data_IF_932242347012
#
_entry.id   IF_932242347012
#
_cell.length_a   1.000
_cell.length_b   1.000
_cell.length_c   1.000
_cell.angle_alpha   90.00
_cell.angle_beta   90.00
_cell.angle_gamma   90.00
#
_symmetry.space_group_name_H-M   'P 1'
#
loop_
_entity.id
_entity.type
_entity.pdbx_description
1 polymer ?
#
# COMPACT_ATOMS: atom_id res chain seq x y z
N UNK A 1 69.85 -8.17 -12.49
CA UNK A 1 69.03 -7.95 -11.48
C UNK A 1 67.94 -7.17 -12.47
N UNK A 2 66.91 -7.95 -12.69
CA UNK A 2 65.73 -7.68 -13.50
C UNK A 2 64.75 -7.55 -12.62
N UNK A 3 63.97 -6.91 -12.26
CA UNK A 3 62.72 -6.89 -11.66
C UNK A 3 61.44 -6.77 -12.62
N UNK A 4 60.62 -7.90 -12.21
CA UNK A 4 59.38 -8.10 -13.54
C UNK A 4 58.40 -7.43 -12.66
N UNK A 5 57.83 -6.50 -12.35
CA UNK A 5 56.86 -6.52 -11.62
C UNK A 5 55.17 -7.20 -12.60
N UNK A 6 54.79 -8.01 -11.69
CA UNK A 6 53.13 -8.93 -12.24
C UNK A 6 52.07 -7.60 -11.78
N UNK A 7 51.74 -7.21 -12.66
CA UNK A 7 50.56 -6.50 -12.81
C UNK A 7 49.52 -7.39 -12.76
N UNK A 8 48.46 -7.61 -11.22
CA UNK A 8 47.53 -8.52 -11.64
C UNK A 8 46.24 -7.30 -11.89
N UNK A 9 45.75 -7.36 -13.26
CA UNK A 9 44.51 -6.30 -13.39
C UNK A 9 43.12 -7.14 -12.65
N UNK A 10 42.89 -7.14 -11.17
CA UNK A 10 41.44 -7.28 -10.76
C UNK A 10 40.30 -6.47 -12.09
N UNK A 11 39.52 -7.54 -12.25
CA UNK A 11 38.68 -7.27 -13.10
C UNK A 11 37.51 -7.51 -12.67
N UNK A 12 36.90 -6.42 -11.75
CA UNK A 12 36.07 -6.34 -10.86
C UNK A 12 34.56 -5.76 -11.90
N UNK A 13 33.89 -7.02 -12.13
CA UNK A 13 32.66 -7.45 -12.60
C UNK A 13 31.67 -7.15 -11.73
N UNK A 14 31.47 -6.06 -11.72
CA UNK A 14 30.04 -5.10 -11.41
C UNK A 14 29.17 -6.25 -12.52
N UNK A 15 28.31 -6.86 -11.56
CA UNK A 15 27.22 -7.47 -11.98
C UNK A 15 26.07 -6.33 -11.15
N UNK A 16 25.47 -5.42 -11.80
CA UNK A 16 24.29 -4.86 -11.76
C UNK A 16 23.81 -5.89 -12.07
N UNK A 17 22.98 -6.11 -11.02
CA UNK A 17 21.41 -7.02 -10.91
C UNK A 17 20.35 -6.21 -10.92
N UNK A 18 20.21 -5.65 -12.63
CA UNK A 18 18.87 -4.92 -12.46
C UNK A 18 18.03 -6.22 -12.31
N UNK A 19 17.83 -6.16 -11.41
CA UNK A 19 16.66 -7.30 -10.61
C UNK A 19 15.26 -6.16 -10.97
N UNK A 20 14.86 -7.19 -12.85
CA UNK A 20 13.42 -7.03 -12.85
C UNK A 20 12.75 -6.60 -11.68
N UNK A 21 11.82 -5.79 -11.45
CA UNK A 21 10.72 -6.13 -9.95
C UNK A 21 9.65 -6.68 -10.89
N UNK A 22 9.43 -7.54 -10.02
CA UNK A 22 8.29 -9.19 -10.81
C UNK A 22 6.76 -8.20 -11.00
N UNK A 23 6.65 -6.93 -10.25
CA UNK A 23 5.01 -6.23 -10.21
C UNK A 23 5.28 -5.23 -11.42
N UNK A 24 4.63 -5.52 -12.04
CA UNK A 24 3.92 -4.76 -13.56
C UNK A 24 3.83 -3.28 -12.08
N UNK A 25 3.70 -2.52 -12.79
CA UNK A 25 3.54 -1.22 -12.08
C UNK A 25 1.91 -0.50 -12.60
N UNK A 26 1.16 -0.52 -11.25
CA UNK A 26 0.21 0.33 -11.57
C UNK A 26 0.22 1.56 -12.32
N UNK A 27 -0.14 1.88 -13.71
CA UNK A 27 0.50 3.03 -14.65
C UNK A 27 0.20 4.62 -13.45
N UNK A 28 1.17 5.55 -13.04
CA UNK A 28 1.12 6.25 -12.33
C UNK A 28 1.50 6.25 -10.98
N UNK A 29 2.33 5.29 -10.74
CA UNK A 29 2.68 4.89 -9.17
C UNK A 29 4.16 4.77 -9.28
N UNK A 30 4.85 4.77 -7.89
CA UNK A 30 5.97 4.34 -7.59
C UNK A 30 6.08 2.76 -7.64
N UNK A 31 7.49 2.74 -8.27
CA UNK A 31 7.60 1.02 -8.44
C UNK A 31 7.17 0.07 -7.18
N UNK A 32 6.10 -1.00 -7.51
CA UNK A 32 6.01 -2.20 -7.03
C UNK A 32 5.19 -1.50 -5.54
N UNK A 33 4.28 -0.01 -6.10
CA UNK A 33 3.50 0.23 -5.17
C UNK A 33 2.11 -0.15 -6.15
N UNK A 34 0.68 -0.29 -5.31
CA UNK A 34 -0.31 0.02 -6.19
C UNK A 34 -1.59 0.87 -5.17
N UNK A 35 -2.78 1.03 -5.87
CA UNK A 35 -3.57 2.20 -5.34
C UNK A 35 -4.89 0.97 -5.07
N UNK A 36 -5.53 1.24 -4.28
CA UNK A 36 -6.98 0.44 -3.64
C UNK A 36 -7.74 1.46 -3.66
N UNK A 37 -8.99 1.53 -4.12
CA UNK A 37 -9.99 2.40 -3.96
C UNK A 37 -10.95 1.84 -2.63
N UNK A 38 -10.18 1.88 -1.56
CA UNK A 38 -10.82 1.86 -0.02
C UNK A 38 -9.16 1.84 1.03
N UNK A 39 -10.28 2.11 2.23
CA UNK A 39 -8.82 1.89 2.89
C UNK A 39 -8.61 0.19 2.75
N UNK A 40 -7.56 -0.05 3.47
CA UNK A 40 -7.86 -1.51 4.05
C UNK A 40 -7.76 -2.24 4.98
N UNK A 41 -8.24 -3.47 5.09
CA UNK A 41 -8.82 -4.19 6.61
C UNK A 41 -10.18 -4.36 7.09
N UNK A 42 -11.12 -4.66 7.90
CA UNK A 42 -12.25 -5.13 8.16
C UNK A 42 -12.74 -4.11 8.71
N UNK A 43 -11.56 -3.36 10.07
CA UNK A 43 -11.96 -2.10 11.09
C UNK A 43 -10.95 -0.64 10.48
N UNK A 44 -10.88 -0.45 9.26
CA UNK A 44 -10.50 0.52 9.08
C UNK A 44 -9.46 1.72 9.59
N UNK A 45 -9.17 1.84 10.51
CA UNK A 45 -8.41 3.17 11.14
C UNK A 45 -7.37 4.27 10.32
N UNK A 46 -7.54 5.50 10.37
CA UNK A 46 -8.29 5.61 11.64
C UNK A 46 -9.52 6.79 11.43
N UNK A 47 -10.33 6.85 12.37
CA UNK A 47 -11.62 7.56 12.45
C UNK A 47 -11.17 9.65 12.26
N UNK A 48 -11.51 9.92 10.86
CA UNK A 48 -11.04 11.27 11.07
C UNK A 48 -12.05 12.56 11.88
N UNK A 49 -12.10 12.82 12.87
CA UNK A 49 -13.12 13.63 13.11
C UNK A 49 -12.68 14.96 13.30
N UNK A 50 -12.75 15.71 12.51
CA UNK A 50 -12.88 17.58 12.37
C UNK A 50 -13.37 18.24 12.99
N UNK A 51 -13.47 19.08 14.48
CA UNK A 51 -13.96 19.77 15.08
C UNK A 51 -14.58 21.03 14.50
N UNK A 52 -13.74 21.97 13.70
CA UNK A 52 -13.96 23.39 12.92
C UNK A 52 -13.17 23.09 11.47
N UNK A 53 -13.47 24.15 10.36
CA UNK A 53 -12.96 23.88 9.16
C UNK A 53 -12.00 24.32 9.46
N UNK A 54 -10.89 23.91 8.23
CA UNK A 54 -9.51 23.71 8.29
C UNK A 54 -8.98 23.80 7.11
N UNK A 55 -7.78 24.20 6.77
CA UNK A 55 -7.43 24.30 5.66
C UNK A 55 -5.97 23.22 5.69
N UNK A 56 -6.46 22.05 4.84
CA UNK A 56 -5.23 21.09 4.75
C UNK A 56 -4.56 20.65 3.39
N UNK A 57 -2.78 20.40 3.22
CA UNK A 57 -2.33 20.12 2.04
C UNK A 57 -3.10 18.73 1.47
N UNK A 58 -3.59 19.37 -0.02
CA UNK A 58 -4.38 18.17 -1.02
C UNK A 58 -3.09 17.77 -2.07
N UNK A 59 -2.94 16.51 -2.50
CA UNK A 59 -2.67 15.66 -4.00
C UNK A 59 -3.25 16.08 -4.69
N UNK A 60 -2.52 16.15 -6.13
CA UNK A 60 -3.92 15.91 -7.50
C UNK A 60 -4.21 13.97 -7.52
N UNK A 61 -2.84 13.61 -7.55
CA UNK A 61 -2.80 12.23 -7.36
C UNK A 61 -2.02 11.67 -6.28
N UNK A 62 -2.90 10.19 -5.65
CA UNK A 62 -2.11 9.52 -4.22
C UNK A 62 -0.78 9.03 -4.57
N UNK A 63 -0.71 9.01 -5.92
CA UNK A 63 0.98 8.66 -6.62
C UNK A 63 1.98 9.70 -6.80
N UNK A 64 1.72 11.21 -6.26
CA UNK A 64 2.35 12.47 -6.31
C UNK A 64 2.85 12.43 -5.52
N UNK A 65 4.04 12.53 -5.22
CA UNK A 65 5.35 12.30 -4.54
C UNK A 65 4.73 13.98 -3.46
N UNK A 66 4.53 14.99 -3.91
CA UNK A 66 4.33 16.22 -3.31
C UNK A 66 2.73 16.71 -3.10
N UNK A 67 2.18 17.91 -2.27
CA UNK A 67 1.31 18.07 -1.81
C UNK A 67 1.32 19.24 -3.32
N UNK A 68 0.17 19.72 -4.18
CA UNK A 68 -0.17 20.45 -5.06
C UNK A 68 -1.15 21.41 -4.78
N UNK A 69 -1.89 21.20 -3.81
CA UNK A 69 -2.94 22.03 -3.86
C UNK A 69 -3.12 22.30 -2.16
N UNK A 70 -4.66 22.75 -1.76
CA UNK A 70 -5.22 22.91 -0.50
C UNK A 70 -6.60 23.06 -0.64
N UNK A 71 -7.22 22.06 0.64
CA UNK A 71 -8.55 22.13 0.89
C UNK A 71 -8.89 22.40 2.02
N UNK A 72 -10.39 23.23 2.22
CA UNK A 72 -10.54 23.32 3.36
C UNK A 72 -12.27 22.14 3.76
N UNK A 73 -11.19 21.66 4.63
CA UNK A 73 -12.08 20.11 5.38
C UNK A 73 -13.25 21.17 6.20
N UNK A 74 -14.41 20.61 6.19
CA UNK A 74 -15.11 21.00 6.99
C UNK A 74 -15.77 20.00 8.23
N UNK A 75 -15.80 20.56 9.70
CA UNK A 75 -16.50 19.96 10.59
C UNK A 75 -16.95 18.70 10.06
N UNK A 76 -17.16 17.56 10.68
CA UNK A 76 -17.33 16.34 10.12
C UNK A 76 -16.69 14.66 10.89
N UNK A 77 -16.90 13.87 10.15
CA UNK A 77 -16.60 12.59 10.51
C UNK A 77 -16.05 11.79 9.46
N UNK A 78 -15.05 11.75 9.03
CA UNK A 78 -14.64 11.22 7.87
C UNK A 78 -13.97 9.33 7.86
N UNK A 79 -14.76 8.46 7.26
CA UNK A 79 -14.12 7.19 7.36
C UNK A 79 -14.95 6.50 6.26
N UNK A 80 -14.04 5.37 5.82
CA UNK A 80 -14.57 4.35 4.77
C UNK A 80 -16.19 3.83 4.74
N UNK A 81 -16.46 4.19 6.16
CA UNK A 81 -18.04 3.27 6.74
C UNK A 81 -18.94 4.68 6.97
N UNK A 82 -18.92 6.17 6.52
CA UNK A 82 -19.37 7.45 6.50
C UNK A 82 -19.68 7.18 4.90
N UNK A 83 -21.13 7.79 4.66
CA UNK A 83 -21.40 8.27 3.15
C UNK A 83 -20.63 9.62 2.33
N UNK A 84 -20.26 10.06 1.36
CA UNK A 84 -20.22 10.80 0.39
C UNK A 84 -18.83 11.41 0.27
N UNK A 85 -17.99 10.13 0.69
CA UNK A 85 -16.05 10.67 0.51
C UNK A 85 -15.38 9.55 0.10
N UNK A 86 -14.39 9.88 -0.97
CA UNK A 86 -13.88 9.16 -1.56
C UNK A 86 -12.50 8.57 -0.54
N UNK A 87 -12.40 7.12 -0.94
CA UNK A 87 -11.01 6.25 0.17
C UNK A 87 -10.16 6.14 -0.83
N UNK A 88 -8.99 6.21 -0.32
CA UNK A 88 -7.54 5.00 -1.74
C UNK A 88 -6.78 4.51 -0.26
N UNK A 89 -6.49 3.50 -0.74
CA UNK A 89 -5.07 3.20 -0.07
C UNK A 89 -3.72 3.44 -1.40
N UNK A 90 -2.47 3.46 -1.12
CA UNK A 90 -1.48 3.83 -1.58
C UNK A 90 -0.79 2.89 -0.83
N UNK A 91 -0.62 1.50 -0.82
CA UNK A 91 0.37 0.40 -0.31
C UNK A 91 1.60 -0.57 -1.31
N UNK A 92 2.99 -0.52 -0.41
CA UNK A 92 3.92 -1.62 -1.40
C UNK A 92 3.10 -3.09 -1.82
N UNK A 93 3.32 -3.89 -2.88
CA UNK A 93 3.38 -5.06 -3.09
C UNK A 93 4.21 -5.75 -2.33
N UNK A 94 3.46 -6.97 -1.61
CA UNK A 94 4.09 -8.26 -0.83
C UNK A 94 4.90 -9.09 -1.73
N UNK A 95 6.12 -9.29 -2.29
CA UNK A 95 6.26 -10.50 -2.62
C UNK A 95 6.53 -11.45 -2.52
N UNK A 96 6.11 -12.90 -2.83
CA UNK A 96 6.24 -13.82 -2.42
C UNK A 96 6.93 -14.98 -3.37
N UNK A 97 7.60 -16.38 -3.37
CA UNK A 97 7.95 -17.26 -4.12
C UNK A 97 6.92 -18.69 -3.77
N UNK A 98 6.62 -19.14 -4.39
CA UNK A 98 5.94 -20.80 -4.17
C UNK A 98 7.35 -21.62 -3.83
N UNK A 99 7.28 -22.07 -2.97
CA UNK A 99 8.09 -23.00 -2.34
C UNK A 99 7.72 -24.52 -3.21
N UNK A 100 6.43 -24.91 -3.21
CA UNK A 100 5.70 -25.85 -3.42
C UNK A 100 4.48 -25.79 -4.65
N UNK A 101 3.90 -26.46 -5.48
CA UNK A 101 2.82 -26.44 -6.06
C UNK A 101 1.62 -26.49 -5.29
N UNK A 102 0.97 -25.59 -5.23
CA UNK A 102 -0.56 -25.32 -4.49
C UNK A 102 -1.47 -24.93 -5.28
N UNK A 103 -3.09 -24.90 -4.73
CA UNK A 103 -4.20 -24.47 -5.58
C UNK A 103 -3.93 -23.25 -4.71
N UNK A 104 -4.51 -21.51 -5.38
CA UNK A 104 -4.50 -20.69 -4.58
C UNK A 104 -6.43 -20.53 -4.91
N UNK A 105 -7.39 -21.08 -4.57
CA UNK A 105 -8.89 -20.62 -5.06
C UNK A 105 -9.09 -21.98 -5.98
N UNK A 106 -8.86 -21.01 -7.32
CA UNK A 106 -9.05 -22.08 -9.13
C UNK A 106 -8.12 -22.20 -9.61
N UNK A 107 -6.68 -21.46 -9.20
CA UNK A 107 -5.41 -20.67 -9.90
C UNK A 107 -4.58 -22.10 -9.46
N UNK A 108 -3.98 -22.40 -10.06
CA UNK A 108 -2.47 -23.92 -9.39
C UNK A 108 -1.37 -22.99 -9.82
N UNK A 109 -0.86 -22.34 -8.83
CA UNK A 109 0.56 -21.92 -8.40
C UNK A 109 1.73 -23.18 -8.44
N UNK A 110 2.54 -22.98 -9.58
CA UNK A 110 3.76 -23.83 -9.79
C UNK A 110 4.75 -23.56 -8.39
N UNK A 111 5.65 -24.00 -8.63
CA UNK A 111 7.09 -24.10 -8.07
C UNK A 111 7.84 -22.96 -8.45
N UNK A 112 8.70 -22.08 -7.58
CA UNK A 112 9.12 -21.03 -8.02
C UNK A 112 8.29 -19.14 -8.73
N UNK A 113 6.92 -19.88 -9.36
CA UNK A 113 6.05 -19.11 -9.73
C UNK A 113 5.87 -18.10 -7.89
N UNK A 114 6.01 -16.77 -8.85
CA UNK A 114 5.32 -15.42 -8.38
C UNK A 114 4.25 -14.93 -7.62
N UNK A 115 4.14 -15.04 -6.30
CA UNK A 115 2.77 -14.38 -5.77
C UNK A 115 3.02 -13.20 -5.17
N UNK A 116 1.67 -12.16 -5.66
CA UNK A 116 1.57 -10.74 -5.13
C UNK A 116 0.65 -10.81 -4.24
N UNK A 117 0.82 -10.11 -3.09
CA UNK A 117 -0.24 -10.23 -1.97
C UNK A 117 -0.15 -8.34 -2.34
N UNK A 118 -1.73 -7.50 -2.93
CA UNK A 118 -1.44 -6.58 -3.65
C UNK A 118 -2.92 -5.67 -2.78
N UNK A 119 -3.61 -6.32 -1.98
CA UNK A 119 -4.36 -5.37 -1.12
C UNK A 119 -4.92 -6.58 0.16
N UNK A 120 -5.25 -5.97 1.75
CA UNK A 120 -6.19 -6.48 2.64
C UNK A 120 -7.18 -5.68 2.43
N UNK A 121 -8.23 -7.05 2.20
CA UNK A 121 -9.69 -6.20 2.22
C UNK A 121 -10.03 -7.15 3.74
N UNK A 122 -11.86 -6.91 3.80
CA UNK A 122 -12.39 -7.63 4.84
C UNK A 122 -12.21 -9.00 5.23
N UNK A 123 -12.46 -9.14 5.92
CA UNK A 123 -13.18 -10.96 6.61
C UNK A 123 -12.07 -11.60 6.46
N UNK A 124 -10.44 -11.06 6.91
CA UNK A 124 -9.33 -12.00 6.32
C UNK A 124 -9.10 -12.34 5.23
N UNK A 125 -9.92 -11.70 3.96
CA UNK A 125 -9.46 -11.86 2.73
C UNK A 125 -8.43 -10.71 2.00
N UNK A 126 -7.58 -11.43 1.51
CA UNK A 126 -6.43 -10.53 0.95
C UNK A 126 -7.03 -10.73 -0.93
N UNK A 127 -6.34 -9.85 -1.84
CA UNK A 127 -6.14 -9.50 -2.79
C UNK A 127 -4.67 -10.26 -3.37
N UNK A 128 -4.83 -11.22 -4.47
CA UNK A 128 -3.37 -11.60 -4.96
C UNK A 128 -3.32 -11.23 -6.11
N UNK A 129 -1.91 -11.01 -6.54
CA UNK A 129 -1.61 -11.03 -8.31
C UNK A 129 -1.12 -12.17 -8.41
N UNK A 130 -1.44 -13.38 -9.45
CA UNK A 130 -0.25 -14.63 -9.65
C UNK A 130 -0.13 -14.48 -11.32
N UNK A 131 0.87 -14.06 -11.77
CA UNK A 131 0.72 -13.53 -13.23
C UNK A 131 -0.15 -12.69 -13.93
N UNK A 132 -1.14 -12.94 -14.82
CA UNK A 132 -2.09 -11.63 -14.92
C UNK A 132 -3.58 -11.52 -13.98
N UNK A 133 -3.74 -13.23 -13.43
CA UNK A 133 -5.05 -12.99 -12.94
C UNK A 133 -5.39 -12.50 -11.39
N UNK A 134 -6.15 -11.37 -11.14
CA UNK A 134 -6.00 -10.97 -9.64
C UNK A 134 -7.34 -12.19 -8.88
N UNK A 135 -6.79 -12.74 -7.92
CA UNK A 135 -7.46 -13.80 -6.78
C UNK A 135 -7.59 -12.88 -5.48
N UNK A 136 -9.11 -13.39 -5.01
CA UNK A 136 -9.24 -12.71 -3.61
C UNK A 136 -9.74 -14.36 -2.99
N UNK A 137 -8.84 -14.44 -1.87
CA UNK A 137 -8.46 -15.42 -1.16
C UNK A 137 -8.14 -15.24 0.33
N UNK A 138 -8.42 -15.98 0.83
CA UNK A 138 -7.82 -16.16 2.59
C UNK A 138 -6.14 -15.81 2.61
N UNK A 139 -6.42 -14.59 2.99
CA UNK A 139 -5.32 -13.88 3.63
C UNK A 139 -3.64 -15.33 4.16
N UNK A 140 -2.63 -14.86 4.04
CA UNK A 140 -1.47 -15.24 4.23
C UNK A 140 -1.13 -15.48 5.79
N UNK A 141 -1.67 -16.58 6.73
CA UNK A 141 -1.31 -17.38 7.80
C UNK A 141 -0.09 -18.25 7.69
N UNK A 142 0.72 -18.25 8.84
CA UNK A 142 1.53 -19.14 9.17
C UNK A 142 0.90 -20.38 8.90
N UNK A 143 1.26 -21.07 7.76
CA UNK A 143 1.26 -22.54 7.19
C UNK A 143 0.37 -23.01 5.84
N UNK A 144 -0.65 -21.59 6.13
CA UNK A 144 -1.80 -21.87 4.79
C UNK A 144 -1.66 -21.96 3.34
N UNK A 145 -0.19 -21.57 2.68
CA UNK A 145 0.34 -21.83 1.44
C UNK A 145 1.38 -22.22 1.85
N UNK A 146 2.59 -22.81 0.54
CA UNK A 146 3.74 -23.06 0.66
C UNK A 146 4.67 -21.87 0.51
N UNK A 147 4.33 -20.67 0.85
CA UNK A 147 5.29 -19.34 0.51
C UNK A 147 6.50 -19.12 0.92
N UNK A 148 7.40 -18.31 0.10
CA UNK A 148 8.31 -17.76 1.05
C UNK A 148 8.29 -15.98 0.79
N UNK A 149 8.39 -15.28 1.44
CA UNK A 149 8.73 -13.97 1.74
C UNK A 149 9.72 -13.78 0.68
N UNK A 150 9.62 -12.62 -0.36
CA UNK A 150 10.92 -12.58 -0.84
C UNK A 150 10.72 -10.78 -0.02
N UNK A 151 12.10 -9.93 -0.01
CA UNK A 151 12.31 -8.46 0.46
C UNK A 151 11.22 -7.96 0.15
N UNK A 152 10.54 -7.33 0.87
CA UNK A 152 9.59 -5.75 0.56
C UNK A 152 10.13 -4.84 0.13
N UNK A 153 9.58 -4.02 -0.35
CA UNK A 153 10.19 -2.85 -0.61
C UNK A 153 9.94 -1.56 0.83
N UNK A 154 11.15 -1.00 1.00
CA UNK A 154 11.43 -0.23 2.27
C UNK A 154 10.11 0.83 2.08
N UNK A 155 8.28 0.82 1.53
CA UNK A 155 7.87 1.58 1.09
C UNK A 155 7.00 1.40 2.13
N UNK A 156 6.17 2.80 2.55
CA UNK A 156 4.94 2.56 3.87
C UNK A 156 3.29 2.47 3.12
N UNK A 157 2.39 1.86 3.76
CA UNK A 157 1.15 2.00 3.22
C UNK A 157 0.75 3.38 4.02
N UNK A 158 0.50 4.17 2.84
CA UNK A 158 -0.67 5.48 3.04
C UNK A 158 -1.91 5.68 2.71
N UNK A 159 -2.67 6.03 3.14
CA UNK A 159 -3.89 6.52 3.43
C UNK A 159 -4.74 7.99 3.22
N UNK A 160 -5.98 7.77 2.08
CA UNK A 160 -6.04 9.24 1.56
C UNK A 160 -7.35 9.32 1.40
N UNK A 161 -7.97 10.16 1.57
CA UNK A 161 -9.28 10.64 1.73
C UNK A 161 -9.40 12.04 0.81
N UNK A 162 -10.92 11.89 0.15
CA UNK A 162 -11.44 12.96 -0.72
C UNK A 162 -12.75 13.87 0.17
N UNK A 163 -12.93 14.71 0.51
CA UNK A 163 -13.85 15.17 1.37
C UNK A 163 -14.48 16.69 0.71
N UNK A 164 -15.23 16.68 -0.25
CA UNK A 164 -15.74 18.01 -0.78
C UNK A 164 -14.92 18.65 -1.82
N UNK A 165 -13.45 18.46 -2.18
CA UNK A 165 -12.87 19.02 -2.74
C UNK A 165 -12.25 18.23 -3.44
N UNK A 166 -11.76 18.75 -4.74
CA UNK A 166 -11.29 17.63 -5.79
C UNK A 166 -9.38 16.95 -5.53
N UNK A 167 -8.99 17.58 -4.53
CA UNK A 167 -7.59 16.78 -4.02
C UNK A 167 -7.82 16.09 -3.17
N UNK A 168 -6.78 14.90 -3.23
CA UNK A 168 -6.42 13.77 -2.40
C UNK A 168 -5.53 14.31 -0.53
N UNK A 169 -6.23 14.09 0.18
CA UNK A 169 -5.75 13.96 1.56
C UNK A 169 -5.15 13.28 2.00
N UNK A 170 -3.71 13.50 2.31
CA UNK A 170 -2.84 12.45 3.29
C UNK A 170 -3.43 12.23 4.34
N UNK A 171 -3.85 10.96 4.89
CA UNK A 171 -3.68 10.72 6.00
C UNK A 171 -2.53 10.36 7.25
N UNK A 172 -2.09 10.95 7.88
CA UNK A 172 -1.03 11.03 8.83
C UNK A 172 -0.97 11.82 10.12
N UNK A 173 0.32 11.52 10.84
CA UNK A 173 0.32 12.20 12.03
C UNK A 173 0.21 13.79 11.80
N UNK A 174 1.72 14.51 11.02
CA UNK A 174 0.73 15.67 10.42
C UNK A 174 -0.74 16.49 10.13
N UNK A 175 -1.50 15.48 10.21
CA UNK A 175 -2.94 15.63 9.90
C UNK A 175 -3.51 15.90 11.28
N UNK A 176 -3.35 14.87 12.29
CA UNK A 176 -3.56 14.92 13.26
C UNK A 176 -3.40 15.82 14.47
N UNK A 177 -1.69 16.49 13.87
CA UNK A 177 -1.13 17.15 14.77
C UNK A 177 -2.15 18.75 14.41
N UNK A 178 -3.00 19.00 13.28
CA UNK A 178 -3.85 19.91 13.90
C UNK A 178 -4.88 20.32 14.71
N UNK A 179 -4.88 20.95 15.58
CA UNK A 179 -6.22 21.03 16.60
C UNK A 179 -7.38 20.96 16.65
N UNK A 180 -7.80 21.00 15.49
CA UNK A 180 -9.13 21.41 15.27
C UNK A 180 -9.48 19.81 14.50
N UNK A 181 -8.78 18.78 14.00
CA UNK A 181 -8.80 17.15 13.89
C UNK A 181 -8.40 16.34 14.72
N UNK A 182 -9.35 15.53 15.57
CA UNK A 182 -8.64 14.71 16.42
C UNK A 182 -8.99 13.25 15.95
N UNK A 183 -8.54 12.07 16.72
CA UNK A 183 -9.16 10.88 16.59
C UNK A 183 -11.07 11.16 16.71
N UNK A 184 -11.51 10.12 16.07
CA UNK A 184 -12.81 10.06 16.35
C UNK A 184 -12.58 8.49 17.15
N UNK A 185 -13.87 7.94 16.76
CA UNK A 185 -14.11 6.10 17.21
C UNK A 185 -14.91 5.43 16.24
N UNK A 186 -14.47 4.38 16.09
CA UNK A 186 -15.26 3.21 15.46
C UNK A 186 -16.81 2.79 16.95
N UNK A 187 -17.71 3.14 16.44
CA UNK A 187 -18.59 2.82 18.12
C UNK A 187 -19.35 1.45 17.75
N UNK A 188 -19.64 0.84 16.51
CA UNK A 188 -20.02 -0.76 16.27
C UNK A 188 -19.18 -0.92 14.88
N UNK A 189 -19.70 -1.94 14.52
CA UNK A 189 -19.49 -2.74 12.79
C UNK A 189 -20.77 -1.14 11.89
N UNK A 190 -19.46 -1.29 11.18
CA UNK A 190 -20.44 0.21 10.17
C UNK A 190 -20.42 1.41 10.68
N UNK A 191 -20.25 1.65 11.99
CA UNK A 191 -20.56 2.99 12.72
C UNK A 191 -19.26 3.67 13.36
N UNK A 192 -19.26 5.08 12.92
CA UNK A 192 -18.03 5.53 13.71
C UNK A 192 -18.88 7.05 14.08
N UNK A 193 -18.22 7.01 14.54
CA UNK A 193 -18.25 9.06 15.45
C UNK A 193 -17.36 10.34 15.81
N UNK A 194 -17.60 11.16 16.85
CA UNK A 194 -16.68 11.98 17.28
C UNK A 194 -15.67 10.90 18.40
N UNK A 195 -14.86 11.27 18.39
CA UNK A 195 -14.13 10.71 19.67
C UNK A 195 -14.06 11.41 20.84
#
# INVERSE_FOLDING_TARGET
MVRRFLILTFTLVLLAGCGDSPVPPDPGCPDGMVIHPMWQGEYPGPVIHVIDPVEVPTFADPCDPYPSGTCTLTAGVFHPWGDGDDFVTLRPVEPYTAKDRFTLEETIVEVGETVLVTGYLAENICAFRVREETIHAECLYEDNYPLEALPALPVEELQFFRAGCEGWILVDEDLFDHQKIVDGAILEWGKVGPG
#
